data_IF_198219885863
#
_entry.id   IF_198219885863
#
_cell.length_a   1.000
_cell.length_b   1.000
_cell.length_c   1.000
_cell.angle_alpha   90.00
_cell.angle_beta   90.00
_cell.angle_gamma   90.00
#
_symmetry.space_group_name_H-M   'P 1'
#
loop_
_entity.id
_entity.type
_entity.pdbx_description
1 polymer ?
#
# COMPACT_ATOMS: atom_id res chain seq x y z
N UNK A 1 4.55 13.22 4.82
CA UNK A 1 3.43 12.78 3.83
C UNK A 1 1.97 12.68 3.73
N UNK A 2 1.42 12.49 2.93
CA UNK A 2 -0.17 13.12 2.62
C UNK A 2 -1.11 12.30 1.93
N UNK A 3 -1.77 11.45 2.39
CA UNK A 3 -2.66 10.90 1.03
C UNK A 3 -3.95 11.36 0.88
N UNK A 4 -4.62 11.11 -0.23
CA UNK A 4 -6.18 11.78 -0.21
C UNK A 4 -6.99 10.62 -1.15
N UNK A 5 -7.61 9.96 -1.20
CA UNK A 5 -8.99 9.27 -1.92
C UNK A 5 -9.69 8.46 -1.37
N UNK A 6 -10.18 7.87 -2.42
CA UNK A 6 -11.65 6.91 -2.04
C UNK A 6 -11.39 5.64 -1.83
N UNK A 7 -11.69 4.97 -0.87
CA UNK A 7 -11.31 3.76 -0.27
C UNK A 7 -12.16 2.71 -1.07
N UNK A 8 -11.38 1.70 -1.08
CA UNK A 8 -11.75 0.29 -1.44
C UNK A 8 -11.22 -0.75 -0.25
N UNK A 9 -12.52 -0.98 0.31
CA UNK A 9 -12.73 -2.05 1.83
C UNK A 9 -12.41 -3.32 0.81
N UNK A 10 -11.71 -4.41 1.74
CA UNK A 10 -12.02 -5.89 1.51
C UNK A 10 -11.67 -6.30 3.01
N UNK A 11 -12.22 -7.44 2.55
CA UNK A 11 -12.10 -8.75 4.60
C UNK A 11 -10.87 -8.93 4.62
N UNK A 12 -10.58 -9.87 5.58
CA UNK A 12 -9.71 -10.78 5.77
C UNK A 12 -8.63 -11.53 5.25
N UNK A 13 -7.68 -11.87 5.72
CA UNK A 13 -6.86 -13.02 5.08
C UNK A 13 -6.78 -12.91 3.38
N UNK A 14 -6.50 -11.97 3.02
CA UNK A 14 -6.24 -11.43 1.32
C UNK A 14 -4.98 -11.90 1.14
N UNK A 15 -4.54 -12.95 0.05
CA UNK A 15 -3.39 -13.50 -0.02
C UNK A 15 -2.87 -12.82 -1.22
N UNK A 16 -1.65 -13.01 -1.17
CA UNK A 16 -0.66 -12.70 -2.54
C UNK A 16 -1.04 -13.46 -4.02
N UNK A 17 -2.10 -14.78 -4.16
CA UNK A 17 -2.59 -15.48 -4.83
C UNK A 17 -3.79 -14.36 -5.59
N UNK A 18 -4.64 -13.86 -4.55
CA UNK A 18 -5.88 -12.79 -4.83
C UNK A 18 -5.39 -11.53 -5.32
N UNK A 19 -4.11 -10.99 -4.48
CA UNK A 19 -3.88 -9.82 -5.17
C UNK A 19 -3.02 -9.80 -6.32
N UNK A 20 -2.38 -11.00 -6.87
CA UNK A 20 -2.10 -10.93 -8.19
C UNK A 20 -1.72 -12.21 -8.22
N UNK A 21 -2.61 -13.27 -9.28
CA UNK A 21 -2.33 -14.25 -9.64
C UNK A 21 -0.90 -14.76 -10.14
N UNK A 22 -0.84 -16.02 -9.79
CA UNK A 22 0.40 -16.79 -10.52
C UNK A 22 0.73 -16.42 -11.26
N UNK A 23 -0.48 -16.55 -12.86
CA UNK A 23 -0.21 -16.65 -13.99
C UNK A 23 0.41 -15.23 -14.29
N UNK A 24 0.44 -14.23 -14.03
CA UNK A 24 0.97 -13.04 -14.87
C UNK A 24 2.73 -12.86 -13.90
N UNK A 25 2.93 -13.75 -13.11
CA UNK A 25 4.73 -13.79 -12.11
C UNK A 25 5.95 -13.74 -13.52
N UNK A 26 4.79 -13.98 -15.04
CA UNK A 26 5.80 -14.26 -16.46
C UNK A 26 6.71 -12.36 -16.76
N UNK A 27 5.96 -11.38 -15.81
CA UNK A 27 6.49 -10.13 -16.01
C UNK A 27 6.72 -9.21 -14.75
N UNK A 28 7.94 -8.32 -14.72
CA UNK A 28 7.87 -7.31 -14.01
C UNK A 28 7.76 -6.38 -14.07
N UNK A 29 6.75 -6.14 -15.19
CA UNK A 29 6.19 -4.83 -15.86
C UNK A 29 5.05 -3.76 -15.21
N UNK A 30 5.67 -3.14 -14.15
CA UNK A 30 4.39 -2.59 -12.99
C UNK A 30 3.16 -2.25 -13.91
N UNK A 31 2.86 -1.24 -14.95
CA UNK A 31 2.29 -1.01 -16.02
C UNK A 31 1.20 -2.16 -16.24
N UNK A 32 1.83 -3.24 -16.49
CA UNK A 32 1.67 -4.73 -16.86
C UNK A 32 0.72 -5.70 -15.52
N UNK A 33 1.41 -5.47 -14.68
CA UNK A 33 0.94 -6.13 -13.35
C UNK A 33 -0.35 -5.59 -12.50
N UNK A 34 -0.37 -4.23 -13.11
CA UNK A 34 -1.34 -3.30 -12.16
C UNK A 34 -2.79 -3.61 -13.15
N UNK A 35 -2.76 -4.26 -14.50
CA UNK A 35 -3.89 -4.57 -14.98
C UNK A 35 -4.47 -5.48 -14.54
N UNK A 36 -3.77 -6.75 -13.96
CA UNK A 36 -4.56 -7.53 -12.81
C UNK A 36 -4.46 -7.66 -11.79
N UNK A 37 -4.45 -6.44 -11.06
CA UNK A 37 -4.18 -6.17 -9.81
C UNK A 37 -6.23 -6.82 -8.78
N UNK A 38 -5.42 -7.28 -8.06
CA UNK A 38 -7.01 -8.16 -7.43
C UNK A 38 -8.38 -9.08 -8.19
N UNK A 39 -7.98 -9.09 -9.41
CA UNK A 39 -8.86 -9.61 -10.43
C UNK A 39 -9.78 -11.02 -9.83
N UNK A 40 -9.25 -11.57 -9.00
CA UNK A 40 -9.30 -13.07 -8.87
C UNK A 40 -10.15 -12.76 -7.72
N UNK A 41 -10.35 -11.65 -6.79
CA UNK A 41 -11.12 -11.15 -5.64
C UNK A 41 -12.41 -9.98 -6.01
N UNK A 42 -11.67 -9.28 -6.73
CA UNK A 42 -12.64 -8.96 -7.37
C UNK A 42 -12.38 -7.73 -9.24
N UNK A 43 -12.88 -9.07 -9.79
CA UNK A 43 -12.78 -8.50 -11.54
C UNK A 43 -13.12 -6.94 -12.07
N UNK A 44 -13.86 -5.90 -10.94
CA UNK A 44 -14.09 -4.36 -11.29
C UNK A 44 -12.93 -3.02 -10.97
N UNK A 45 -12.01 -3.86 -10.07
CA UNK A 45 -10.84 -3.60 -9.01
C UNK A 45 -10.19 -2.26 -9.96
N UNK A 46 -9.55 -3.04 -11.08
CA UNK A 46 -9.16 -1.93 -12.17
C UNK A 46 -9.97 -0.82 -12.72
N UNK A 47 -10.82 -1.63 -12.87
CA UNK A 47 -12.26 -0.32 -13.55
C UNK A 47 -12.29 0.63 -12.69
N UNK A 48 -12.57 0.49 -11.22
CA UNK A 48 -12.92 1.54 -10.04
C UNK A 48 -11.98 2.31 -9.43
N UNK A 49 -11.01 1.87 -9.56
CA UNK A 49 -9.39 2.63 -8.80
C UNK A 49 -9.33 3.42 -9.53
N UNK A 50 -8.74 4.68 -9.00
CA UNK A 50 -8.37 6.00 -9.48
C UNK A 50 -6.93 5.97 -8.75
N UNK A 51 -5.71 6.66 -9.35
CA UNK A 51 -4.62 7.60 -9.00
C UNK A 51 -5.06 8.45 -7.47
N UNK A 52 -4.63 7.65 -6.27
CA UNK A 52 -4.75 8.60 -5.15
C UNK A 52 -5.07 7.30 -3.87
N UNK A 53 -5.75 6.96 -4.59
CA UNK A 53 -7.37 5.82 -3.68
C UNK A 53 -6.32 5.09 -2.90
N UNK A 54 -7.12 4.45 -1.75
CA UNK A 54 -6.59 4.22 -0.76
C UNK A 54 -7.19 2.53 -0.07
N UNK A 55 -7.07 1.74 -0.17
CA UNK A 55 -6.72 0.41 -0.11
C UNK A 55 -6.84 0.31 1.57
N UNK A 56 -8.44 -0.28 2.08
CA UNK A 56 -8.62 -0.98 3.31
C UNK A 56 -8.54 -2.15 3.38
N UNK A 57 -8.28 -2.65 4.49
CA UNK A 57 -8.52 -4.27 4.41
C UNK A 57 -8.47 -4.88 6.04
N UNK A 58 -9.10 -6.06 6.62
CA UNK A 58 -9.02 -6.41 8.08
C UNK A 58 -8.26 -7.13 8.19
N UNK A 59 -7.56 -8.20 9.02
CA UNK A 59 -6.47 -8.92 9.54
C UNK A 59 -5.90 -9.49 8.67
N UNK A 60 -4.16 -9.69 8.72
CA UNK A 60 -3.41 -10.56 7.80
C UNK A 60 -3.32 -10.44 6.40
N UNK A 61 -3.56 -8.87 6.23
CA UNK A 61 -3.47 -8.41 4.61
C UNK A 61 -1.83 -9.06 3.96
N UNK A 62 -1.59 -9.38 2.85
CA UNK A 62 -0.69 -9.95 2.06
C UNK A 62 -0.01 -11.24 2.25
N UNK A 63 -1.24 -12.17 3.43
CA UNK A 63 -0.55 -13.77 3.43
C UNK A 63 -0.31 -14.52 2.24
N UNK A 64 0.51 -15.68 2.59
CA UNK A 64 0.80 -16.73 1.81
C UNK A 64 2.00 -16.71 1.26
N UNK A 65 2.23 -16.71 0.00
CA UNK A 65 3.89 -16.29 -0.97
C UNK A 65 4.40 -15.53 -0.99
N UNK A 66 5.63 -15.28 -1.00
CA UNK A 66 6.43 -14.17 -1.17
C UNK A 66 6.65 -13.76 -2.41
N UNK A 67 5.66 -12.56 -2.25
CA UNK A 67 5.61 -12.12 -3.67
C UNK A 67 5.85 -10.60 -3.88
N UNK A 68 6.85 -10.32 -4.72
CA UNK A 68 6.70 -8.72 -4.38
C UNK A 68 6.36 -7.61 -5.54
N UNK A 69 5.70 -9.16 -6.57
CA UNK A 69 4.62 -8.32 -7.72
C UNK A 69 3.19 -7.83 -6.78
N UNK A 70 2.88 -8.71 -6.02
CA UNK A 70 1.69 -7.89 -5.04
C UNK A 70 1.89 -6.70 -4.54
N UNK A 71 2.77 -5.73 -4.10
CA UNK A 71 2.90 -4.76 -3.36
C UNK A 71 2.87 -3.92 -4.66
N UNK A 72 3.67 -4.25 -5.53
CA UNK A 72 4.18 -3.45 -7.21
C UNK A 72 3.08 -3.35 -7.94
N UNK A 73 1.94 -4.85 -8.23
CA UNK A 73 0.67 -4.65 -8.78
C UNK A 73 -0.42 -3.21 -8.14
N UNK A 74 0.09 -2.94 -6.88
CA UNK A 74 -1.07 -2.69 -5.99
C UNK A 74 -0.75 -0.93 -6.19
N UNK A 75 0.28 -0.21 -6.02
CA UNK A 75 1.00 0.94 -6.13
C UNK A 75 0.68 1.33 -7.83
N UNK A 76 0.82 0.47 -8.95
CA UNK A 76 1.05 0.56 -9.80
C UNK A 76 -0.37 1.00 -10.17
N UNK A 77 -1.52 0.23 -9.87
CA UNK A 77 -2.56 0.30 -10.10
C UNK A 77 -3.23 1.41 -9.66
N UNK A 78 -2.61 2.39 -8.99
CA UNK A 78 -3.23 3.66 -8.28
C UNK A 78 -3.39 4.04 -7.16
N UNK A 79 -3.17 2.94 -6.53
CA UNK A 79 -3.63 2.57 -4.75
C UNK A 79 -2.30 3.61 -3.68
N UNK A 80 -2.70 4.43 -3.29
CA UNK A 80 -1.39 5.63 -2.58
C UNK A 80 -0.70 5.15 -1.10
N UNK A 81 -2.12 4.65 -0.58
CA UNK A 81 -1.08 3.78 0.69
C UNK A 81 -2.76 2.63 0.72
N UNK A 82 -1.93 1.62 1.73
CA UNK A 82 -2.86 0.65 2.49
C UNK A 82 -3.14 0.75 3.84
N UNK A 83 -4.65 0.67 4.53
CA UNK A 83 -4.58 1.05 5.88
C UNK A 83 -5.20 -0.57 6.35
N UNK A 84 -4.40 -1.34 6.92
CA UNK A 84 -4.87 -2.64 7.51
C UNK A 84 -5.10 -2.63 9.14
N UNK A 85 -5.98 -3.84 9.13
CA UNK A 85 -5.93 -4.45 10.69
C UNK A 85 -4.55 -4.67 11.49
N UNK A 86 -4.04 -5.66 10.40
CA UNK A 86 -2.34 -6.06 10.65
C UNK A 86 -1.80 -6.78 9.00
N UNK A 87 -0.74 -6.96 8.95
CA UNK A 87 -0.34 -7.09 7.26
C UNK A 87 0.68 -8.41 8.17
N UNK A 88 0.43 -9.32 6.63
CA UNK A 88 1.71 -10.62 6.59
C UNK A 88 3.06 -10.06 6.85
N UNK A 89 4.15 -10.68 7.39
CA UNK A 89 5.35 -10.07 7.94
C UNK A 89 6.13 -10.07 6.75
N UNK A 90 5.99 -10.94 5.31
CA UNK A 90 6.76 -10.75 3.96
C UNK A 90 6.21 -10.19 3.27
N UNK A 91 5.05 -9.26 3.53
CA UNK A 91 4.21 -8.72 2.67
C UNK A 91 4.30 -6.84 3.34
N UNK A 92 4.41 -6.57 4.13
CA UNK A 92 5.37 -5.86 5.22
C UNK A 92 6.11 -4.82 4.72
N UNK A 93 7.40 -6.20 4.63
CA UNK A 93 8.08 -5.93 4.20
C UNK A 93 8.48 -5.16 2.60
N UNK A 94 7.95 -6.40 1.88
CA UNK A 94 8.11 -6.61 0.28
C UNK A 94 7.50 -4.47 0.46
N UNK A 95 5.98 -4.56 0.68
CA UNK A 95 5.43 -3.39 0.18
C UNK A 95 6.44 -1.91 0.56
N UNK A 96 7.01 -1.96 1.76
CA UNK A 96 8.38 -0.70 1.98
C UNK A 96 9.23 -0.61 0.98
N UNK A 97 10.21 -2.18 0.96
CA UNK A 97 10.71 -1.85 -0.21
C UNK A 97 10.70 -1.70 -1.42
N UNK A 98 9.45 -2.29 -1.76
CA UNK A 98 8.83 -1.65 -2.89
C UNK A 98 7.83 0.14 -3.24
N UNK A 99 8.46 0.26 -1.99
CA UNK A 99 8.00 1.86 -1.78
C UNK A 99 6.24 2.18 -1.45
N UNK A 100 5.56 1.49 -1.63
CA UNK A 100 4.37 1.11 -1.43
C UNK A 100 4.34 1.28 0.16
N UNK A 101 3.13 2.61 0.45
CA UNK A 101 2.84 3.17 1.48
C UNK A 101 1.96 2.01 2.76
N UNK A 102 1.88 1.77 3.43
CA UNK A 102 1.15 0.94 4.82
C UNK A 102 1.17 1.11 6.21
N UNK A 103 -0.03 1.18 6.59
CA UNK A 103 -0.46 1.39 7.84
C UNK A 103 -1.18 0.31 8.91
N UNK A 104 -0.56 0.08 9.55
CA UNK A 104 -1.76 -0.67 10.69
C UNK A 104 -2.37 0.62 11.45
N UNK A 105 -3.75 0.18 11.47
CA UNK A 105 -4.72 0.92 12.03
C UNK A 105 -6.36 0.35 12.52
N UNK A 106 -6.28 -0.48 13.67
CA UNK A 106 -7.47 -1.17 13.53
C UNK A 106 -8.52 -0.58 13.80
N UNK A 107 -8.37 0.41 14.47
CA UNK A 107 -9.93 1.32 14.77
C UNK A 107 -10.13 2.46 13.52
N UNK A 108 -9.59 2.80 12.37
CA UNK A 108 -9.33 3.40 11.30
C UNK A 108 -10.31 2.19 10.30
N UNK A 109 -9.78 1.29 10.14
CA UNK A 109 -10.56 0.15 9.37
C UNK A 109 -12.02 0.16 9.79
N UNK A 110 -12.17 -0.23 11.36
CA UNK A 110 -13.32 -0.56 11.83
C UNK A 110 -14.49 0.42 11.38
N UNK A 111 -13.68 1.98 11.22
CA UNK A 111 -14.29 3.13 11.20
C UNK A 111 -14.46 3.50 9.79
N UNK A 112 -13.90 3.06 8.55
CA UNK A 112 -14.12 3.51 6.98
C UNK A 112 -14.79 2.35 6.84
N UNK A 113 -15.49 3.05 5.97
CA UNK A 113 -16.46 1.71 4.73
C UNK A 113 -15.44 1.71 3.19
N UNK A 114 -16.28 1.35 2.37
CA UNK A 114 -16.04 1.11 1.19
C UNK A 114 -16.65 2.59 0.37
N UNK A 115 -16.17 3.13 -0.33
CA UNK A 115 -16.63 4.20 -1.31
C UNK A 115 -16.69 5.51 -0.31
N UNK A 116 -15.85 5.52 1.05
CA UNK A 116 -15.39 6.59 2.07
C UNK A 116 -14.37 7.44 1.14
N UNK A 117 -13.72 9.17 1.20
CA UNK A 117 -13.02 9.51 0.88
C UNK A 117 -12.41 9.56 2.17
N UNK A 118 -11.39 9.60 2.05
CA UNK A 118 -10.38 9.68 3.59
C UNK A 118 -8.76 10.05 3.21
N UNK A 119 -8.55 10.78 3.87
CA UNK A 119 -7.58 11.89 3.97
C UNK A 119 -5.86 10.85 4.88
N UNK A 120 -4.94 11.13 4.95
CA UNK A 120 -3.63 10.63 5.55
C UNK A 120 -3.04 11.07 5.90
N UNK A 121 -2.45 11.48 7.19
CA UNK A 121 -1.16 12.22 6.72
C UNK A 121 -0.54 11.49 7.75
N UNK A 122 0.46 10.93 7.12
CA UNK A 122 1.39 9.06 7.55
C UNK A 122 2.42 10.54 8.33
N UNK A 123 2.97 11.39 8.41
CA UNK A 123 4.61 12.07 9.21
C UNK A 123 3.70 12.16 10.64
N UNK A 124 2.22 12.05 10.82
CA UNK A 124 1.31 12.13 12.17
C UNK A 124 0.66 11.08 13.05
N UNK A 125 0.38 10.18 11.58
CA UNK A 125 -0.69 9.19 11.91
C UNK A 125 -1.53 9.53 12.07
N UNK A 126 -2.58 10.81 11.36
CA UNK A 126 -3.53 10.99 11.64
C UNK A 126 -4.70 10.60 10.45
N UNK A 127 -5.73 9.80 10.41
CA UNK A 127 -6.04 9.03 9.64
C UNK A 127 -7.91 9.87 9.84
N UNK A 128 -8.10 10.59 8.62
CA UNK A 128 -9.24 10.83 8.53
C UNK A 128 -10.06 10.81 7.76
N UNK A 129 -11.43 9.97 8.00
CA UNK A 129 -12.81 9.99 7.25
C UNK A 129 -13.56 11.43 6.74
N UNK A 130 -13.27 11.76 5.80
CA UNK A 130 -13.92 13.18 4.84
C UNK A 130 -15.47 12.86 4.62
N UNK A 131 -15.62 11.50 4.41
CA UNK A 131 -17.04 11.11 4.51
C UNK A 131 -17.62 11.17 5.70
N UNK A 132 -17.51 10.83 6.82
CA UNK A 132 -18.00 10.62 8.16
C UNK A 132 -17.57 11.96 9.41
N UNK A 133 -16.37 12.27 8.96
CA UNK A 133 -15.74 13.14 10.03
C UNK A 133 -15.36 13.03 11.17
N UNK A 134 -14.59 11.31 11.42
CA UNK A 134 -14.19 10.66 12.22
C UNK A 134 -12.79 10.84 12.33
N UNK A 135 -12.34 10.62 13.05
CA UNK A 135 -10.71 10.73 13.04
C UNK A 135 -9.92 9.73 13.65
N UNK A 136 -9.09 8.87 13.33
CA UNK A 136 -8.32 7.72 14.09
C UNK A 136 -6.92 8.04 14.30
N UNK A 137 -6.16 7.67 14.91
CA UNK A 137 -4.53 7.40 15.26
C UNK A 137 -4.24 5.82 14.95
N UNK A 138 -3.16 5.84 14.07
CA UNK A 138 -2.12 5.29 13.86
C UNK A 138 -0.91 5.54 13.82
N UNK A 139 0.56 4.63 14.04
CA UNK A 139 1.77 5.20 14.27
C UNK A 139 2.46 6.02 12.83
N UNK A 140 2.75 7.13 13.34
CA UNK A 140 3.61 7.70 12.40
C UNK A 140 4.20 6.61 11.70
N UNK A 141 5.08 7.12 10.30
CA UNK A 141 5.96 6.72 9.51
C UNK A 141 7.19 6.90 10.49
N UNK A 142 8.02 6.31 10.84
CA UNK A 142 9.77 6.17 11.58
C UNK A 142 10.32 6.96 10.18
N UNK A 143 11.06 7.96 10.47
CA UNK A 143 11.73 9.04 9.15
C UNK A 143 13.14 7.73 8.03
N UNK A 144 12.95 6.82 8.74
CA UNK A 144 13.89 5.97 7.53
C UNK A 144 13.07 4.93 6.37
N UNK A 145 11.27 5.04 7.34
CA UNK A 145 10.76 3.81 6.56
C UNK A 145 9.81 4.80 5.69
N UNK A 146 9.74 6.51 5.88
CA UNK A 146 9.99 7.68 4.90
C UNK A 146 10.40 7.85 3.77
N UNK A 147 11.71 8.12 4.45
CA UNK A 147 12.80 8.18 2.97
C UNK A 147 12.93 7.23 2.26
N UNK A 148 12.46 5.74 2.82
CA UNK A 148 12.40 4.62 1.48
C UNK A 148 11.32 5.20 0.98
N UNK A 149 10.03 5.47 1.22
CA UNK A 149 8.83 5.60 0.06
C UNK A 149 9.19 6.79 -0.48
N UNK A 150 9.39 7.90 0.03
CA UNK A 150 9.88 9.03 -0.71
C UNK A 150 11.11 9.32 -1.80
N UNK A 151 11.81 7.59 -1.82
CA UNK A 151 12.40 7.81 -2.74
C UNK A 151 12.52 6.65 -3.85
N UNK A 152 11.11 6.27 -3.75
CA UNK A 152 10.28 4.98 -4.50
C UNK A 152 10.60 3.41 -4.26
N UNK A 153 11.35 3.28 -2.60
CA UNK A 153 11.60 1.87 -2.72
C UNK A 153 13.16 2.13 -2.03
N UNK A 154 13.78 0.51 -1.09
CA UNK A 154 14.84 0.77 -0.50
C UNK A 154 16.08 1.03 -1.89
N UNK A 155 15.85 -0.33 -2.68
CA UNK A 155 17.16 -0.64 -4.08
C UNK A 155 17.55 1.20 -4.34
N UNK A 156 16.50 2.31 -4.87
CA UNK A 156 16.63 3.76 -4.87
C UNK A 156 16.76 4.37 -3.93
N UNK A 157 16.68 4.25 -2.36
CA UNK A 157 17.36 4.80 -1.42
C UNK A 157 18.73 4.41 -1.41
N UNK A 158 19.03 3.37 -1.72
CA UNK A 158 20.53 3.15 -1.39
C UNK A 158 21.12 3.50 -2.13
N UNK A 159 20.74 3.52 -3.69
CA UNK A 159 20.95 4.10 -4.07
C UNK A 159 21.89 6.16 -4.71
N UNK A 160 21.12 5.89 -4.05
CA UNK A 160 21.17 7.56 -3.74
C UNK A 160 21.85 7.69 -2.25
N UNK A 161 22.02 7.35 -1.22
CA UNK A 161 23.07 7.35 -0.27
C UNK A 161 24.46 6.73 -0.72
N UNK A 162 24.49 5.50 -1.56
CA UNK A 162 25.84 5.24 -2.08
C UNK A 162 26.20 6.11 -2.85
N UNK A 163 25.80 7.34 -3.45
CA UNK A 163 26.02 8.39 -4.62
C UNK A 163 26.84 9.66 -3.92
N UNK A 164 25.95 9.80 -2.87
CA UNK A 164 26.29 10.56 -1.80
C UNK A 164 27.63 10.58 -1.05
N UNK A 165 27.91 9.42 -0.50
CA UNK A 165 29.04 9.16 0.35
C UNK A 165 30.45 8.79 -0.87
N UNK A 166 29.68 8.98 -2.24
CA UNK A 166 31.41 9.17 -3.09
C UNK A 166 31.42 10.90 -3.32
N UNK A 167 30.58 11.49 -3.13
CA UNK A 167 30.73 12.95 -3.56
C UNK A 167 31.55 13.82 -2.18
N UNK A 168 31.36 12.75 -1.07
CA UNK A 168 31.95 13.71 0.06
C UNK A 168 33.69 13.23 0.43
N UNK A 169 33.78 12.21 -0.72
CA UNK A 169 35.52 11.54 -0.48
C UNK A 169 36.39 12.19 -2.00
#
# INVERSE_FOLDING_TARGET
MKFSGTVHKYGRDIDTDVIIPARYLNTSVPEELAKHCMEDLDAGFVGKVASGDILVAEENFGCGSSREHAPISIKAAGVSVIIAKSFARIFYRNAINTGLPIMEAPEAVDGISDGDVVTVDADSGVITNETTGAVFQAQPFPPFIKDIIETGGLVASAREKLADSRSDA
#
